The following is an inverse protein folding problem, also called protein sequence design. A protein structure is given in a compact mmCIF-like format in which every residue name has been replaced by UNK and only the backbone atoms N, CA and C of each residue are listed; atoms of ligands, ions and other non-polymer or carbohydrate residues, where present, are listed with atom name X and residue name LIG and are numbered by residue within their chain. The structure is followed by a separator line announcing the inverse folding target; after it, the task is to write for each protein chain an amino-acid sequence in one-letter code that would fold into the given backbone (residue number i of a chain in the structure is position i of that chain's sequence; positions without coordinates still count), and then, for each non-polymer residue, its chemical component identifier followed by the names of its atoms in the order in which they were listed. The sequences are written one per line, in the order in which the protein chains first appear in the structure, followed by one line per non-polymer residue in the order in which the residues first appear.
data_IF_364941594067
#
_entry.id   IF_364941594067
#
_cell.length_a   1.000
_cell.length_b   1.000
_cell.length_c   1.000
_cell.angle_alpha   90.00
_cell.angle_beta   90.00
_cell.angle_gamma   90.00
#
_symmetry.space_group_name_H-M   'P 1'
#
loop_
_entity.id
_entity.type
_entity.pdbx_description
1 polymer ?
#
# COMPACT_ATOMS: atom_id res chain seq x y z
N UNK A 1 27.99 -16.68 12.10
CA UNK A 1 27.80 -16.90 10.47
C UNK A 1 26.50 -16.09 10.11
N UNK A 2 26.98 -14.68 9.58
CA UNK A 2 25.57 -14.45 9.19
C UNK A 2 25.63 -14.34 7.85
N UNK A 3 24.60 -15.00 7.97
CA UNK A 3 23.92 -15.29 6.47
C UNK A 3 23.50 -14.38 5.70
N UNK A 4 24.16 -13.95 4.22
CA UNK A 4 23.92 -12.80 3.91
C UNK A 4 22.51 -12.39 3.58
N UNK A 5 22.20 -11.46 4.38
CA UNK A 5 21.36 -10.55 3.91
C UNK A 5 20.71 -10.40 2.57
N UNK A 6 20.23 -10.55 2.05
CA UNK A 6 19.46 -10.57 0.54
C UNK A 6 18.60 -8.93 0.71
N UNK A 7 19.22 -7.87 0.11
CA UNK A 7 18.30 -6.58 0.24
C UNK A 7 18.33 -6.09 -1.19
N UNK A 8 17.36 -5.24 -1.35
CA UNK A 8 17.34 -4.45 -3.22
C UNK A 8 16.84 -3.39 -1.97
N UNK A 9 17.68 -2.47 -2.25
CA UNK A 9 17.14 -1.03 -2.24
C UNK A 9 15.94 -0.03 -3.18
N UNK A 10 15.00 0.38 -2.43
CA UNK A 10 13.90 0.87 -3.75
C UNK A 10 14.44 2.40 -3.76
N UNK A 11 14.68 2.50 -5.39
CA UNK A 11 15.26 3.82 -5.91
C UNK A 11 14.11 5.00 -5.42
N UNK A 12 15.07 6.01 -5.54
CA UNK A 12 13.69 7.19 -4.89
C UNK A 12 13.24 7.60 -6.02
N UNK A 13 13.32 7.10 -7.15
CA UNK A 13 12.92 7.92 -8.97
C UNK A 13 11.40 6.94 -8.46
N UNK A 14 11.74 5.93 -8.02
CA UNK A 14 10.58 4.61 -7.87
C UNK A 14 9.01 5.42 -7.08
N UNK A 15 9.32 6.40 -6.20
CA UNK A 15 8.45 6.90 -5.30
C UNK A 15 7.27 7.80 -6.16
N UNK A 16 5.88 7.79 -5.75
CA UNK A 16 5.50 8.62 -7.01
C UNK A 16 5.04 9.97 -6.23
N UNK A 17 5.10 10.62 -7.20
CA UNK A 17 5.11 11.93 -7.12
C UNK A 17 3.41 12.06 -7.37
N UNK A 18 2.66 12.19 -6.16
CA UNK A 18 1.29 12.75 -6.22
C UNK A 18 0.81 13.88 -7.11
N UNK A 19 1.48 14.76 -7.81
CA UNK A 19 0.83 15.75 -8.74
C UNK A 19 1.23 15.59 -10.31
N UNK A 20 1.42 13.75 -10.23
CA UNK A 20 1.20 12.90 -11.81
C UNK A 20 -0.02 13.16 -12.22
N UNK A 21 -0.11 13.63 -13.44
CA UNK A 21 -1.89 13.38 -14.00
C UNK A 21 -2.18 11.81 -14.08
N UNK A 22 -1.44 10.82 -14.58
CA UNK A 22 -1.92 9.66 -14.43
C UNK A 22 -2.20 8.99 -13.31
N UNK A 23 -2.08 9.80 -11.67
CA UNK A 23 -2.92 8.86 -10.70
C UNK A 23 -3.71 9.55 -10.73
N UNK A 24 -5.36 9.08 -10.90
CA UNK A 24 -6.98 8.69 -10.85
C UNK A 24 -7.00 8.09 -10.07
N UNK A 25 -8.53 8.15 -9.70
CA UNK A 25 -9.51 7.10 -9.00
C UNK A 25 -9.50 5.93 -10.21
N UNK A 26 -9.99 4.76 -9.52
CA UNK A 26 -10.47 3.59 -10.22
C UNK A 26 -8.46 3.05 -11.36
N UNK A 27 -7.61 3.23 -10.96
CA UNK A 27 -6.49 3.32 -11.37
C UNK A 27 -6.28 1.50 -10.35
N UNK A 28 -5.88 0.39 -11.41
CA UNK A 28 -5.34 -0.40 -10.85
C UNK A 28 -3.80 -0.38 -9.77
N UNK A 29 -3.85 -1.05 -8.85
CA UNK A 29 -2.66 -0.78 -7.58
C UNK A 29 -2.50 -2.58 -7.16
N UNK A 30 -0.92 -2.48 -7.00
CA UNK A 30 -0.79 -4.38 -6.78
C UNK A 30 0.17 -3.93 -5.49
N UNK A 31 -0.36 -5.01 -4.71
CA UNK A 31 0.43 -4.68 -2.91
C UNK A 31 0.73 -6.47 -2.92
N UNK A 32 1.99 -6.23 -2.25
CA UNK A 32 2.66 -7.94 -1.66
C UNK A 32 2.66 -8.02 0.10
N UNK A 33 2.38 -8.82 0.40
CA UNK A 33 2.26 -9.06 1.96
C UNK A 33 1.86 -10.14 2.25
N UNK A 34 1.58 -10.68 3.78
CA UNK A 34 1.16 -11.71 4.15
C UNK A 34 -0.18 -11.54 4.89
N UNK A 35 -1.16 -11.54 4.39
CA UNK A 35 -2.46 -11.51 4.63
C UNK A 35 -3.10 -12.59 5.74
N UNK A 36 -3.51 -12.16 6.54
CA UNK A 36 -3.77 -13.15 7.87
C UNK A 36 -2.43 -14.37 7.95
N UNK A 37 -1.56 -13.65 7.87
CA UNK A 37 -0.16 -14.74 7.84
C UNK A 37 -0.29 -16.13 6.52
N UNK A 38 -0.53 -15.55 5.95
CA UNK A 38 -0.70 -16.81 4.73
C UNK A 38 0.21 -16.10 3.59
N UNK A 39 0.82 -17.04 3.46
CA UNK A 39 2.31 -16.87 2.10
C UNK A 39 2.38 -18.45 1.35
N UNK A 40 3.36 -18.40 0.59
CA UNK A 40 3.81 -20.08 -0.31
C UNK A 40 4.84 -20.31 1.12
N UNK A 41 4.67 -21.07 1.98
CA UNK A 41 5.14 -21.95 2.77
C UNK A 41 6.54 -22.32 2.25
N UNK A 42 6.74 -23.43 0.90
CA UNK A 42 7.29 -23.92 0.30
C UNK A 42 8.77 -23.43 0.12
N UNK A 43 8.16 -22.21 -0.88
CA UNK A 43 9.54 -20.94 -1.18
C UNK A 43 9.59 -19.86 -0.15
N UNK A 44 8.64 -19.99 0.64
CA UNK A 44 9.04 -18.75 1.59
C UNK A 44 8.60 -17.15 0.85
N UNK A 45 7.49 -16.91 0.54
CA UNK A 45 7.05 -16.11 -0.71
C UNK A 45 6.09 -15.20 -0.29
N UNK A 46 5.66 -14.22 -0.29
CA UNK A 46 4.35 -13.56 0.00
C UNK A 46 3.97 -13.63 -1.46
N UNK A 47 2.22 -13.04 -1.13
CA UNK A 47 1.42 -12.86 -1.72
C UNK A 47 0.93 -11.75 -2.43
N UNK A 48 1.18 -11.62 -4.09
CA UNK A 48 0.89 -10.54 -4.66
C UNK A 48 -0.58 -10.47 -4.52
N UNK A 49 -1.46 -9.20 -4.40
CA UNK A 49 -2.68 -8.84 -4.53
C UNK A 49 -2.82 -7.57 -5.19
N UNK A 50 -4.04 -7.44 -5.71
CA UNK A 50 -4.31 -6.18 -6.23
C UNK A 50 -5.71 -5.50 -5.80
N UNK A 51 -5.99 -4.25 -6.43
CA UNK A 51 -6.76 -3.53 -5.69
C UNK A 51 -7.39 -2.57 -6.79
N UNK A 52 -8.13 -1.43 -5.92
CA UNK A 52 -7.88 -0.20 -7.29
C UNK A 52 -7.77 1.06 -5.93
N UNK A 53 -7.81 2.21 -7.00
CA UNK A 53 -7.76 3.43 -6.32
C UNK A 53 -8.99 4.08 -6.28
N UNK A 54 -9.72 4.10 -4.64
CA UNK A 54 -10.77 4.23 -4.44
C UNK A 54 -11.10 5.92 -3.92
N UNK A 55 -10.22 6.69 -3.27
CA UNK A 55 -10.21 8.04 -3.58
C UNK A 55 -9.07 8.45 -4.20
N UNK A 56 -9.47 9.88 -4.69
CA UNK A 56 -8.36 10.98 -5.43
C UNK A 56 -7.11 11.05 -4.46
N UNK A 57 -5.97 10.38 -5.34
CA UNK A 57 -4.59 10.12 -4.37
C UNK A 57 -4.07 11.87 -4.71
N UNK A 58 -4.56 13.07 -5.02
CA UNK A 58 -4.04 13.76 -5.18
C UNK A 58 -4.25 14.74 -4.15
N UNK A 59 -5.41 14.55 -3.43
CA UNK A 59 -5.96 14.93 -2.02
C UNK A 59 -5.60 13.88 -0.68
N UNK A 60 -5.27 14.78 0.36
CA UNK A 60 -4.88 14.52 1.54
C UNK A 60 -6.28 13.72 2.11
N UNK A 61 -6.35 12.59 2.59
CA UNK A 61 -7.63 11.74 2.56
C UNK A 61 -8.40 11.94 3.82
N UNK A 62 -9.10 12.86 4.79
CA UNK A 62 -9.61 13.04 5.97
C UNK A 62 -7.88 13.68 6.71
N UNK A 63 -7.34 15.23 5.56
CA UNK A 63 -6.37 15.84 6.17
C UNK A 63 -5.06 15.22 6.35
N UNK A 64 -4.87 13.73 6.36
CA UNK A 64 -3.92 12.94 6.79
C UNK A 64 -3.02 12.65 5.08
N UNK A 65 -1.51 12.44 4.95
CA UNK A 65 -1.02 12.12 3.76
C UNK A 65 -1.04 10.85 3.40
N UNK A 66 -2.52 10.51 3.22
CA UNK A 66 -2.73 8.69 3.13
C UNK A 66 -4.23 8.97 1.72
N UNK A 67 -4.51 7.77 1.45
CA UNK A 67 -5.80 7.66 0.78
C UNK A 67 -5.75 6.10 0.64
N UNK A 68 -7.44 6.14 0.09
CA UNK A 68 -7.97 4.79 0.31
C UNK A 68 -8.25 3.53 -1.39
N UNK A 69 -7.90 2.61 -0.76
CA UNK A 69 -7.86 1.70 -2.16
C UNK A 69 -8.84 0.76 -1.74
N UNK A 70 -9.37 0.32 -2.59
CA UNK A 70 -10.95 -0.38 -2.78
C UNK A 70 -9.96 -2.25 -2.98
N UNK A 71 -10.43 -2.46 -1.89
CA UNK A 71 -9.01 -3.92 -1.98
C UNK A 71 -9.15 -4.85 -0.53
N UNK A 72 -9.25 -5.76 -0.53
CA UNK A 72 -9.80 -6.85 0.92
C UNK A 72 -8.11 -6.51 1.57
N UNK A 73 -8.12 -5.58 2.54
CA UNK A 73 -7.14 -5.75 3.53
C UNK A 73 -7.20 -6.46 4.56
N UNK A 74 -6.29 -7.37 4.65
CA UNK A 74 -6.67 -8.33 6.01
C UNK A 74 -5.40 -7.64 7.37
N UNK A 75 -5.51 -8.46 8.82
CA UNK A 75 -4.55 -8.10 9.26
C UNK A 75 -3.37 -8.63 8.82
N UNK A 76 -1.70 -8.64 8.97
CA UNK A 76 -0.86 -8.87 8.30
C UNK A 76 -0.46 -8.06 7.14
N UNK A 77 -1.67 -7.34 6.58
CA UNK A 77 -1.21 -6.33 5.24
C UNK A 77 -0.53 -5.00 5.69
N UNK A 78 -0.60 -5.01 6.80
CA UNK A 78 0.10 -3.40 7.24
C UNK A 78 1.58 -3.08 6.90
N UNK A 79 1.79 -2.31 6.09
CA UNK A 79 3.68 -2.13 5.91
C UNK A 79 3.73 -3.02 4.79
N UNK A 80 2.68 -3.48 4.07
CA UNK A 80 2.95 -3.79 2.18
C UNK A 80 3.43 -2.65 1.58
N UNK A 81 3.98 -2.98 0.62
CA UNK A 81 3.82 -2.20 -0.28
C UNK A 81 3.37 -2.10 -1.27
N UNK A 82 2.69 -0.64 -1.89
CA UNK A 82 1.27 -0.74 -2.65
C UNK A 82 2.50 0.24 -4.27
N UNK A 83 1.71 -0.61 -5.38
CA UNK A 83 2.44 -0.10 -6.60
C UNK A 83 1.38 -0.26 -7.36
N UNK A 84 1.95 0.96 -8.51
CA UNK A 84 1.43 1.05 -9.50
C UNK A 84 1.86 0.86 -11.23
N UNK A 85 0.87 0.14 -11.96
CA UNK A 85 1.97 0.13 -13.23
C UNK A 85 1.31 1.41 -14.32
N UNK A 86 2.08 2.24 -14.64
CA UNK A 86 1.98 3.16 -15.54
C UNK A 86 1.94 2.65 -17.26
N UNK A 87 2.47 1.78 -17.41
CA UNK A 87 3.54 1.53 -18.82
C UNK A 87 2.38 1.49 -19.14
N UNK A 88 0.83 1.09 -19.19
CA UNK A 88 0.03 1.27 -20.28
C UNK A 88 -0.42 3.07 -20.48
N UNK A 89 -0.49 3.79 -20.07
CA UNK A 89 -0.49 5.47 -19.59
C UNK A 89 0.03 5.69 -20.91
N UNK A 90 1.67 5.54 -21.19
CA UNK A 90 2.43 6.23 -22.13
C UNK A 90 1.37 6.31 -23.68
N UNK A 91 0.86 5.25 -23.92
CA UNK A 91 -0.02 4.71 -24.84
C UNK A 91 -1.33 5.44 -25.28
N UNK A 92 -1.75 6.11 -24.13
CA UNK A 92 -3.01 6.65 -24.28
C UNK A 92 -2.86 8.22 -24.77
N UNK A 93 -1.41 8.77 -24.57
CA UNK A 93 -1.02 9.98 -25.12
C UNK A 93 -0.57 9.89 -26.55
N UNK A 94 -0.64 8.98 -27.16
CA UNK A 94 -0.28 8.80 -28.50
C UNK A 94 1.47 8.42 -28.48
N UNK A 95 1.99 8.31 -27.40
CA UNK A 95 3.55 7.84 -27.82
C UNK A 95 3.34 6.24 -27.03
N UNK A 96 3.68 5.76 -28.20
CA UNK A 96 4.51 4.54 -27.96
C UNK A 96 6.02 4.23 -27.49
N UNK A 97 6.07 4.22 -26.12
CA UNK A 97 7.39 3.91 -25.48
C UNK A 97 7.53 2.43 -25.83
N UNK A 98 8.15 1.83 -26.77
CA UNK A 98 8.29 0.09 -26.51
C UNK A 98 9.82 0.12 -25.40
N UNK A 99 9.02 -0.76 -24.71
CA UNK A 99 10.39 -1.17 -23.99
C UNK A 99 10.58 -0.53 -22.25
N UNK A 100 9.76 0.75 -21.97
CA UNK A 100 10.04 1.42 -20.68
C UNK A 100 8.91 1.24 -19.56
N UNK A 101 9.59 0.44 -18.90
CA UNK A 101 8.38 0.32 -17.41
C UNK A 101 8.22 1.08 -16.80
N UNK A 102 6.99 1.78 -16.47
CA UNK A 102 6.69 2.87 -15.58
C UNK A 102 5.97 2.22 -14.46
N UNK A 103 7.11 1.82 -13.19
CA UNK A 103 6.21 1.53 -12.10
C UNK A 103 6.17 2.35 -11.21
N UNK A 104 5.71 2.73 -10.40
CA UNK A 104 5.81 3.56 -9.24
C UNK A 104 5.32 2.87 -7.34
N UNK A 105 5.77 3.37 -6.63
CA UNK A 105 5.32 2.89 -5.20
C UNK A 105 4.84 4.08 -4.92
N UNK A 106 3.01 3.78 -4.87
CA UNK A 106 2.84 4.63 -3.96
C UNK A 106 2.55 4.96 -2.90
N UNK A 107 2.46 4.37 -1.69
CA UNK A 107 2.74 4.07 -0.35
C UNK A 107 2.93 2.68 0.18
N UNK A 108 2.47 2.81 1.55
CA UNK A 108 2.27 1.34 2.45
C UNK A 108 0.71 0.93 2.87
N UNK A 109 0.28 -0.19 2.56
CA UNK A 109 -0.65 -0.10 3.38
C UNK A 109 -0.59 0.01 5.16
N UNK A 110 -1.72 0.96 5.50
CA UNK A 110 -1.75 1.25 6.79
C UNK A 110 -2.01 0.65 7.80
N UNK A 111 -3.88 0.47 7.62
CA UNK A 111 -5.08 -0.17 7.74
C UNK A 111 -5.85 -0.67 7.08
N UNK A 112 -6.44 -1.38 7.56
CA UNK A 112 -8.28 -2.07 7.30
C UNK A 112 -9.26 -1.11 7.48
N UNK A 113 -10.25 -0.75 6.91
CA UNK A 113 -11.30 -0.17 7.05
C UNK A 113 -12.41 -0.82 7.93
N UNK A 114 -12.94 -1.04 8.99
CA UNK A 114 -13.54 -2.28 9.67
C UNK A 114 -15.10 -1.22 10.05
N UNK A 115 -15.74 -1.79 9.74
CA UNK A 115 -17.75 -1.68 10.99
C UNK A 115 -17.50 -2.73 12.10
N UNK A 116 -17.66 -1.94 13.23
CA UNK A 116 -18.48 -2.93 14.13
C UNK A 116 -19.69 -2.54 14.39
N UNK A 117 -20.53 -3.94 14.59
CA UNK A 117 -21.39 -4.52 14.76
C UNK A 117 -22.12 -4.85 15.74
N UNK A 118 -23.22 -4.02 17.04
CA UNK A 118 -23.34 -4.48 17.83
C UNK A 118 -25.12 -5.75 17.72
N UNK A 119 -24.38 -7.14 18.25
CA UNK A 119 -25.34 -8.02 17.90
C UNK A 119 -26.18 -7.73 19.35
N UNK A 120 -27.63 -7.46 19.82
CA UNK A 120 -28.01 -7.85 21.12
C UNK A 120 -28.15 -9.61 21.23
N UNK A 121 -28.04 -9.68 22.44
CA UNK A 121 -28.93 -11.46 22.59
C UNK A 121 -29.79 -11.01 23.27
N UNK A 122 -30.93 -11.60 22.98
CA UNK A 122 -32.19 -11.89 23.97
C UNK A 122 -32.30 -13.69 23.74
N UNK A 123 -32.46 -13.91 25.64
CA UNK A 123 -32.40 -12.83 26.31
C UNK A 123 -31.73 -12.69 27.49
N UNK A 124 -30.23 -12.72 27.12
CA UNK A 124 -29.00 -12.47 28.12
C UNK A 124 -28.28 -11.25 27.76
N UNK A 125 -28.14 -10.35 28.78
CA UNK A 125 -27.50 -8.79 28.50
C UNK A 125 -26.05 -9.18 28.19
N UNK A 126 -25.68 -10.19 27.27
CA UNK A 126 -24.41 -10.47 27.11
C UNK A 126 -24.32 -9.67 25.28
N UNK A 127 -23.83 -8.36 24.99
CA UNK A 127 -23.53 -7.52 24.12
C UNK A 127 -22.35 -8.69 22.83
N UNK A 128 -22.69 -8.96 22.12
CA UNK A 128 -21.57 -9.46 21.19
C UNK A 128 -21.23 -8.26 19.95
N UNK A 129 -20.13 -7.98 20.04
CA UNK A 129 -19.05 -6.87 19.21
C UNK A 129 -18.52 -7.62 18.19
N UNK A 130 -19.05 -7.35 16.82
CA UNK A 130 -18.79 -8.13 15.94
C UNK A 130 -17.80 -6.89 14.98
N UNK A 131 -16.57 -7.24 14.05
CA UNK A 131 -15.97 -6.96 13.18
C UNK A 131 -16.14 -7.27 11.96
N UNK A 132 -16.46 -6.20 11.04
CA UNK A 132 -16.74 -6.86 9.48
C UNK A 132 -16.00 -5.59 8.93
N UNK A 133 -14.51 -6.17 8.09
CA UNK A 133 -13.92 -5.76 6.88
C UNK A 133 -14.59 -5.27 5.39
N UNK A 134 -14.41 -3.64 5.47
CA UNK A 134 -15.26 -2.99 4.50
C UNK A 134 -14.97 -3.06 3.22
N UNK A 135 -13.78 -4.10 2.85
CA UNK A 135 -13.17 -3.83 1.79
C UNK A 135 -12.48 -3.27 1.38
N UNK A 136 -11.63 -1.65 2.21
CA UNK A 136 -11.58 -0.79 2.03
C UNK A 136 -9.92 -0.17 2.67
N UNK A 137 -8.83 -0.27 2.04
CA UNK A 137 -7.45 0.20 2.83
C UNK A 137 -7.04 1.05 2.67
N UNK A 138 -6.24 2.32 3.67
CA UNK A 138 -5.55 2.87 3.70
C UNK A 138 -4.57 2.95 3.80
N UNK A 139 -3.45 3.69 2.99
CA UNK A 139 -2.53 3.51 2.22
C UNK A 139 -1.94 4.87 2.49
N UNK A 140 -0.63 5.29 3.29
CA UNK A 140 0.26 5.81 3.21
C UNK A 140 1.30 6.74 2.19
N UNK A 141 1.06 7.88 2.14
CA UNK A 141 1.57 8.12 0.15
C UNK A 141 3.28 7.97 0.42
N UNK A 142 3.52 7.63 -0.32
CA UNK A 142 5.16 7.69 -0.90
C UNK A 142 5.61 9.18 -0.59
N UNK A 143 4.83 10.21 -0.49
CA UNK A 143 5.13 11.68 -0.13
C UNK A 143 5.85 11.46 1.59
N UNK A 144 4.69 11.00 2.50
CA UNK A 144 5.24 10.59 3.68
C UNK A 144 6.34 9.89 3.72
N UNK A 145 6.84 8.30 3.31
CA UNK A 145 7.87 7.94 3.98
C UNK A 145 9.12 8.60 3.22
N UNK A 146 8.82 9.57 2.33
CA UNK A 146 10.21 10.40 1.74
C UNK A 146 10.33 11.62 2.67
N UNK A 147 9.43 12.17 3.10
CA UNK A 147 9.75 13.28 4.14
C UNK A 147 10.76 12.70 5.48
N UNK A 148 9.94 10.93 5.94
CA UNK A 148 10.76 10.65 7.15
C UNK A 148 12.12 10.45 7.10
N UNK A 149 12.48 9.92 5.30
CA UNK A 149 13.71 9.24 4.89
C UNK A 149 14.48 10.52 5.14
N UNK A 150 14.10 11.84 4.38
CA UNK A 150 14.82 13.22 4.57
C UNK A 150 15.43 13.44 5.55
N UNK A 151 14.03 13.16 6.94
CA UNK A 151 13.99 13.65 8.44
C UNK A 151 15.42 13.19 8.86
N UNK A 152 16.05 11.73 8.46
CA UNK A 152 17.28 11.20 9.16
C UNK A 152 18.22 11.95 9.21
N UNK A 153 19.25 11.73 10.46
CA UNK A 153 20.72 12.94 9.74
C UNK A 153 21.54 12.20 9.28
N UNK A 154 22.26 12.20 8.08
CA UNK A 154 22.88 11.01 7.73
C UNK A 154 24.32 11.10 8.19
N UNK A 155 24.77 11.28 9.40
CA UNK A 155 25.37 11.04 10.43
C UNK A 155 25.37 9.71 11.14
N UNK A 156 24.23 9.21 11.03
CA UNK A 156 23.68 8.05 11.48
C UNK A 156 24.34 6.92 10.70
N UNK A 157 24.80 6.64 9.51
CA UNK A 157 25.27 5.54 9.02
C UNK A 157 26.78 5.55 9.05
N UNK A 158 27.31 6.13 9.44
CA UNK A 158 29.21 6.14 9.45
C UNK A 158 29.41 5.54 10.97
N UNK A 159 29.49 4.27 11.35
CA UNK A 159 29.67 4.04 12.59
C UNK A 159 29.58 2.25 12.19
N UNK A 160 30.75 1.73 11.83
CA UNK A 160 31.25 0.68 11.84
C UNK A 160 31.04 -0.63 10.80
#
# INVERSE_FOLDING_TARGET
MIDRIYYKHIPYDLLADFDEPELSIAENVYFVGYPDGKYDQSNNLPLMRTGMIASSPKFDFNGKPQFVIDAQVFPGSSGSPVYIDLTFENMRNGRIVIGERKVKLLGIVAQTMIRNNELLAIPSSTNYVTQEVLGLGIVFKATAIKELVDSIPMESYHSD
#
